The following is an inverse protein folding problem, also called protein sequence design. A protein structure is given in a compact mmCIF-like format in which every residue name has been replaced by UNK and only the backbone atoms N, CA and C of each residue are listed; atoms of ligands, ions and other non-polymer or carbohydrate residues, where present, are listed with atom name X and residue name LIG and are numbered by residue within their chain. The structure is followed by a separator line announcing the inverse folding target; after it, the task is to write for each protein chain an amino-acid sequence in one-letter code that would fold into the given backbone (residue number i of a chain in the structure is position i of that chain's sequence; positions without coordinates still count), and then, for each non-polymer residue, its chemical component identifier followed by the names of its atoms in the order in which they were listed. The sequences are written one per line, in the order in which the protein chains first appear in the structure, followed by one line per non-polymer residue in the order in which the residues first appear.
data_IF_589974201952
#
_entry.id   IF_589974201952
#
_cell.length_a   1.000
_cell.length_b   1.000
_cell.length_c   1.000
_cell.angle_alpha   90.00
_cell.angle_beta   90.00
_cell.angle_gamma   90.00
#
_symmetry.space_group_name_H-M   'P 1'
#
loop_
_entity.id
_entity.type
_entity.pdbx_description
1 polymer ?
#
# COMPACT_ATOMS: atom_id res chain seq x y z
N UNK A 1 -35.45 -13.83 -28.46
CA UNK A 1 -34.03 -13.57 -28.18
C UNK A 1 -33.30 -14.00 -27.66
N UNK A 2 -32.68 -14.96 -27.78
CA UNK A 2 -31.68 -15.91 -27.00
C UNK A 2 -30.48 -15.14 -27.29
N UNK A 3 -29.83 -14.82 -25.79
CA UNK A 3 -28.40 -14.09 -25.41
C UNK A 3 -27.63 -15.55 -25.37
N UNK A 4 -27.10 -14.72 -26.76
CA UNK A 4 -25.29 -16.13 -26.80
C UNK A 4 -24.79 -15.69 -26.22
N UNK A 5 -24.09 -15.55 -24.55
CA UNK A 5 -22.89 -15.37 -24.02
C UNK A 5 -21.67 -16.32 -24.65
N UNK A 6 -20.84 -15.96 -24.93
CA UNK A 6 -19.29 -16.38 -25.09
C UNK A 6 -18.39 -16.06 -23.75
N UNK A 7 -17.60 -17.28 -23.71
CA UNK A 7 -16.62 -17.10 -23.14
C UNK A 7 -15.65 -16.83 -23.50
N UNK A 8 -14.86 -15.31 -23.01
CA UNK A 8 -13.56 -15.07 -23.64
C UNK A 8 -12.46 -16.08 -23.06
N UNK A 9 -12.35 -16.77 -22.37
CA UNK A 9 -11.40 -17.44 -21.46
C UNK A 9 -10.17 -16.33 -20.80
N UNK A 10 -11.05 -15.02 -20.86
CA UNK A 10 -9.95 -13.73 -19.74
C UNK A 10 -10.40 -13.82 -18.71
N UNK A 11 -9.39 -13.59 -17.97
CA UNK A 11 -9.79 -13.83 -16.24
C UNK A 11 -9.22 -12.02 -15.56
N UNK A 12 -9.74 -11.59 -15.12
CA UNK A 12 -9.37 -10.35 -14.42
C UNK A 12 -9.07 -10.79 -13.16
N UNK A 13 -7.41 -10.84 -12.86
CA UNK A 13 -7.49 -11.32 -11.15
C UNK A 13 -6.69 -9.74 -10.88
N UNK A 14 -7.20 -10.00 -9.18
CA UNK A 14 -6.28 -9.00 -8.41
C UNK A 14 -5.02 -8.84 -8.44
N UNK A 15 -4.30 -7.60 -8.38
CA UNK A 15 -3.10 -8.01 -7.70
C UNK A 15 -2.92 -7.69 -6.60
N UNK A 16 -2.31 -8.61 -6.23
CA UNK A 16 -1.57 -8.30 -4.30
C UNK A 16 -0.31 -7.57 -4.44
N UNK A 17 0.67 -7.46 -5.01
CA UNK A 17 1.33 -6.61 -5.46
C UNK A 17 1.35 -4.86 -5.26
N UNK A 18 0.15 -4.78 -5.64
CA UNK A 18 -0.02 -3.04 -5.83
C UNK A 18 -0.44 -2.90 -4.22
N UNK A 19 0.51 -2.32 -3.77
CA UNK A 19 0.54 -2.23 -2.09
C UNK A 19 0.74 -0.41 -1.82
N UNK A 20 0.12 -0.18 -0.98
CA UNK A 20 0.43 1.67 -0.07
C UNK A 20 1.47 1.40 1.57
N UNK A 21 2.20 2.26 1.28
CA UNK A 21 2.75 2.31 2.86
C UNK A 21 2.32 3.20 3.14
N UNK A 22 1.53 3.51 4.63
CA UNK A 22 1.18 4.39 5.09
C UNK A 22 1.52 4.57 6.86
N UNK A 23 1.21 5.65 7.71
CA UNK A 23 1.52 5.96 8.89
C UNK A 23 0.17 4.83 9.86
N UNK A 24 0.65 4.34 10.67
CA UNK A 24 -0.16 3.13 10.95
C UNK A 24 0.12 3.54 12.45
N UNK A 25 -0.76 3.74 13.58
CA UNK A 25 -0.46 4.27 15.16
C UNK A 25 -1.49 3.29 15.77
N UNK A 26 -1.37 2.08 16.06
CA UNK A 26 -2.78 1.59 16.76
C UNK A 26 -2.94 1.78 18.50
N UNK A 27 -3.84 2.20 18.27
CA UNK A 27 -4.59 2.66 19.88
C UNK A 27 -4.08 3.70 20.05
N UNK A 28 -4.16 4.81 20.03
CA UNK A 28 -4.12 5.78 20.52
C UNK A 28 -4.68 6.76 21.59
N UNK A 29 -5.64 5.76 22.62
CA UNK A 29 -6.43 6.70 23.06
C UNK A 29 -6.88 5.74 23.90
N UNK A 30 -6.56 5.36 25.40
CA UNK A 30 -6.99 4.50 26.06
C UNK A 30 -6.13 5.19 27.42
N UNK A 31 -6.45 6.27 27.81
CA UNK A 31 -6.05 7.16 29.18
C UNK A 31 -6.34 5.72 30.77
N UNK A 32 -5.46 5.35 31.33
CA UNK A 32 -4.56 6.20 32.06
C UNK A 32 -2.93 5.42 31.12
N UNK A 33 -2.73 4.93 30.17
CA UNK A 33 -1.73 4.13 29.70
C UNK A 33 -0.71 5.04 28.75
N UNK A 34 0.36 4.75 29.20
CA UNK A 34 1.15 5.35 28.26
C UNK A 34 0.67 5.46 26.88
N UNK A 35 0.97 6.55 25.80
CA UNK A 35 0.52 6.38 24.67
C UNK A 35 1.58 5.46 23.85
N UNK A 36 0.71 4.72 23.01
CA UNK A 36 1.26 3.61 22.07
C UNK A 36 2.84 3.74 21.58
N UNK A 37 2.91 5.02 20.91
CA UNK A 37 4.01 5.48 19.98
C UNK A 37 5.28 5.79 21.34
N UNK A 38 4.83 6.11 22.79
CA UNK A 38 6.38 6.23 23.92
C UNK A 38 6.51 4.97 24.08
N UNK A 39 5.87 3.81 23.97
CA UNK A 39 6.23 2.45 23.91
C UNK A 39 6.99 2.19 22.95
N UNK A 40 6.81 2.57 22.09
CA UNK A 40 7.63 1.88 20.65
C UNK A 40 8.78 2.78 20.83
N UNK A 41 8.68 4.00 20.87
CA UNK A 41 9.98 4.38 21.07
C UNK A 41 10.87 3.69 22.13
N UNK A 42 10.56 3.81 23.21
CA UNK A 42 11.52 3.27 23.93
C UNK A 42 12.22 1.82 24.25
N UNK A 43 10.98 1.36 23.32
CA UNK A 43 11.63 0.07 22.77
C UNK A 43 12.98 -0.36 21.67
N UNK A 44 12.31 0.50 20.77
CA UNK A 44 13.22 1.12 19.71
C UNK A 44 14.65 1.57 19.91
N UNK A 45 14.26 2.43 21.40
CA UNK A 45 15.90 3.15 21.63
C UNK A 45 16.76 2.02 22.50
N UNK A 46 16.02 1.20 22.86
CA UNK A 46 16.86 -0.17 23.88
C UNK A 46 17.40 -1.09 23.25
N UNK A 47 17.15 -1.22 22.00
CA UNK A 47 18.35 -2.13 21.08
C UNK A 47 19.44 -1.50 20.92
N UNK A 48 20.41 -2.95 21.06
CA UNK A 48 22.23 -1.79 20.60
C UNK A 48 22.17 -1.79 19.24
N UNK A 49 23.17 -0.57 19.10
CA UNK A 49 23.24 -0.21 17.66
C UNK A 49 23.09 -1.03 16.38
N UNK A 50 23.76 -2.33 16.74
CA UNK A 50 24.15 -3.36 15.73
C UNK A 50 22.81 -3.99 15.48
N UNK A 51 21.46 -4.21 16.51
CA UNK A 51 20.60 -4.77 16.31
C UNK A 51 19.91 -3.99 15.25
N UNK A 52 19.48 -2.80 15.77
CA UNK A 52 19.18 -1.67 14.79
C UNK A 52 19.15 -1.43 13.44
N UNK A 53 20.57 -1.91 13.60
CA UNK A 53 21.52 -1.46 11.99
C UNK A 53 20.70 -2.91 11.03
N UNK A 54 20.74 -4.02 11.59
CA UNK A 54 20.32 -5.07 10.89
C UNK A 54 19.25 -5.20 10.88
N UNK A 55 17.98 -4.83 11.93
CA UNK A 55 16.40 -4.57 11.71
C UNK A 55 16.22 -3.38 10.29
N UNK A 56 16.87 -2.52 10.79
CA UNK A 56 16.90 -1.40 9.35
C UNK A 56 16.92 -1.96 8.20
N UNK A 57 18.33 -2.73 7.99
CA UNK A 57 18.28 -3.14 6.67
C UNK A 57 17.45 -4.39 6.42
N UNK A 58 17.00 -5.15 7.14
CA UNK A 58 15.90 -6.16 6.51
C UNK A 58 14.39 -5.81 6.34
N UNK A 59 14.17 -4.58 6.92
CA UNK A 59 13.38 -3.90 6.54
C UNK A 59 13.00 -2.54 5.02
N UNK A 60 14.36 -2.73 4.79
CA UNK A 60 14.51 -1.73 3.52
C UNK A 60 15.02 -2.74 2.12
N UNK A 61 15.67 -4.16 2.62
CA UNK A 61 15.34 -4.91 1.97
C UNK A 61 14.55 -5.66 1.58
N UNK A 62 13.76 -5.89 2.06
CA UNK A 62 12.30 -6.86 2.54
C UNK A 62 11.11 -5.99 1.47
N UNK A 63 11.14 -4.42 1.90
CA UNK A 63 10.11 -3.82 1.43
C UNK A 63 10.21 -2.65 -0.02
N UNK A 64 11.74 -2.16 0.21
CA UNK A 64 12.53 -1.37 -0.81
C UNK A 64 12.13 -1.66 -2.45
N UNK A 65 11.99 -3.13 -2.68
CA UNK A 65 11.67 -3.40 -3.66
C UNK A 65 10.32 -2.48 -4.64
N UNK A 66 9.33 -2.45 -3.51
CA UNK A 66 7.91 -2.11 -3.90
C UNK A 66 7.21 -0.55 -3.25
N UNK A 67 8.53 0.03 -2.48
CA UNK A 67 8.20 1.54 -2.31
C UNK A 67 9.50 1.70 -2.50
N UNK A 68 9.52 2.90 -3.80
CA UNK A 68 10.84 3.25 -4.13
C UNK A 68 11.51 4.30 -3.25
N UNK A 69 10.45 5.28 -2.46
CA UNK A 69 10.87 6.25 -1.72
C UNK A 69 11.13 5.76 -0.23
N UNK A 70 10.85 4.89 -0.12
CA UNK A 70 10.49 3.90 0.94
C UNK A 70 11.21 4.69 2.82
N UNK A 71 13.02 4.71 2.16
CA UNK A 71 13.49 5.06 3.15
C UNK A 71 13.21 7.17 3.54
N UNK A 72 12.87 7.51 2.40
CA UNK A 72 12.22 8.91 2.91
C UNK A 72 10.83 8.87 3.47
N UNK A 73 9.93 7.49 3.27
CA UNK A 73 8.55 7.73 4.15
C UNK A 73 8.92 6.98 5.37
N UNK A 74 9.70 5.97 5.89
CA UNK A 74 10.10 5.85 7.46
C UNK A 74 10.51 7.48 8.04
N UNK A 75 11.32 7.86 7.18
CA UNK A 75 11.76 9.25 7.76
C UNK A 75 11.01 10.19 8.48
N UNK A 76 10.01 10.33 7.13
CA UNK A 76 8.56 11.16 7.53
C UNK A 76 7.67 10.59 8.68
N UNK A 77 7.88 9.18 8.55
CA UNK A 77 6.58 9.22 9.25
C UNK A 77 7.12 8.90 10.69
N UNK A 78 8.57 8.44 11.42
CA UNK A 78 8.86 8.22 12.91
C UNK A 78 9.20 9.93 13.57
N UNK A 79 9.78 10.92 12.72
CA UNK A 79 9.85 12.33 12.47
C UNK A 79 7.89 12.59 13.25
N UNK A 80 7.19 12.35 12.71
CA UNK A 80 6.19 12.58 12.63
C UNK A 80 5.58 12.00 13.81
N UNK A 81 5.57 11.09 14.16
CA UNK A 81 5.36 10.68 15.92
C UNK A 81 6.21 10.57 16.64
N UNK A 82 7.80 10.96 16.91
CA UNK A 82 8.25 11.45 17.46
C UNK A 82 8.47 12.97 17.83
N UNK A 83 7.95 13.82 17.06
CA UNK A 83 7.25 14.54 17.49
C UNK A 83 5.99 14.82 18.18
N UNK A 84 4.86 14.37 18.15
CA UNK A 84 3.90 13.86 18.58
C UNK A 84 4.12 13.78 20.04
N UNK A 85 5.18 12.79 20.39
CA UNK A 85 5.65 12.55 21.60
C UNK A 85 6.48 13.39 22.77
N UNK A 86 6.73 14.39 21.99
CA UNK A 86 8.02 15.05 22.16
C UNK A 86 9.53 14.92 22.56
N UNK A 87 9.95 13.74 21.04
CA UNK A 87 11.30 12.87 21.67
C UNK A 87 11.52 13.20 20.54
N UNK A 88 12.80 13.45 20.17
CA UNK A 88 14.00 12.86 19.11
C UNK A 88 14.81 11.93 18.88
N UNK A 89 15.19 11.67 17.60
CA UNK A 89 15.99 10.30 17.20
C UNK A 89 16.89 11.31 16.39
N UNK A 90 18.39 10.90 16.05
CA UNK A 90 18.98 11.33 15.10
C UNK A 90 18.80 10.85 13.63
N UNK A 91 17.79 11.65 12.42
CA UNK A 91 17.34 11.59 11.62
C UNK A 91 18.50 10.84 10.50
N UNK A 92 18.27 9.52 10.11
CA UNK A 92 18.66 8.79 9.24
C UNK A 92 19.83 7.96 9.86
N UNK A 93 19.56 7.56 11.28
CA UNK A 93 20.22 6.37 12.03
C UNK A 93 19.46 5.33 11.74
N UNK A 94 19.67 4.45 11.91
CA UNK A 94 19.28 2.90 11.72
C UNK A 94 18.21 3.48 13.31
N UNK A 95 18.20 3.35 14.30
CA UNK A 95 17.07 3.64 15.03
C UNK A 95 16.09 4.50 14.81
N UNK A 96 16.40 5.39 13.68
CA UNK A 96 14.85 6.57 13.24
C UNK A 96 14.25 5.79 12.05
N UNK A 97 15.11 4.99 11.22
CA UNK A 97 14.65 4.08 10.34
C UNK A 97 13.78 2.40 11.05
N UNK A 98 14.45 2.30 11.92
CA UNK A 98 13.71 1.03 12.82
C UNK A 98 11.85 1.71 13.02
N UNK A 99 11.93 3.17 13.71
CA UNK A 99 11.40 3.70 14.25
C UNK A 99 10.11 3.85 13.39
N UNK A 100 11.12 4.74 12.01
CA UNK A 100 9.47 4.41 10.91
C UNK A 100 9.17 3.31 10.46
N UNK A 101 9.70 2.55 10.00
CA UNK A 101 9.24 0.95 10.00
C UNK A 101 8.22 0.06 10.77
N UNK A 102 8.44 0.76 11.88
CA UNK A 102 7.83 -0.08 13.14
C UNK A 102 6.39 0.93 13.11
N UNK A 103 6.48 1.87 12.70
CA UNK A 103 4.65 3.01 12.66
C UNK A 103 3.99 3.30 11.11
N UNK A 104 4.90 2.03 10.06
CA UNK A 104 4.58 1.97 8.76
C UNK A 104 3.85 0.97 8.33
N UNK A 105 2.49 1.17 8.16
CA UNK A 105 2.08 -0.34 7.76
C UNK A 105 1.55 -0.61 6.48
N UNK A 106 1.84 -1.36 5.22
CA UNK A 106 1.86 -1.88 3.75
C UNK A 106 0.15 -2.24 3.94
N UNK A 107 -0.40 -1.81 2.55
CA UNK A 107 -1.59 -2.46 2.73
C UNK A 107 -1.89 -2.44 1.07
N UNK A 108 -2.42 -3.26 0.75
CA UNK A 108 -2.92 -3.78 -0.48
C UNK A 108 -3.82 -3.18 -0.89
N UNK A 109 -4.06 -2.77 -1.79
CA UNK A 109 -5.06 -1.59 -2.67
C UNK A 109 -5.98 -2.39 -3.44
N UNK A 110 -6.02 -3.94 -3.73
CA UNK A 110 -6.94 -4.59 -4.07
C UNK A 110 -6.95 -6.29 -3.83
N UNK A 111 -6.42 -6.75 -2.88
CA UNK A 111 -5.97 -7.94 -2.50
C UNK A 111 -7.35 -8.46 -1.72
N UNK A 112 -8.21 -7.59 -1.54
CA UNK A 112 -9.68 -8.30 -1.00
C UNK A 112 -10.04 -8.61 -2.45
N UNK A 113 -10.94 -8.01 -3.28
CA UNK A 113 -12.50 -8.10 -4.01
C UNK A 113 -11.65 -7.00 -5.44
N UNK A 114 -11.96 -7.63 -6.50
CA UNK A 114 -12.80 -6.66 -7.84
C UNK A 114 -14.22 -6.89 -7.85
N UNK A 115 -14.66 -5.85 -7.83
CA UNK A 115 -16.13 -5.76 -8.42
C UNK A 115 -16.66 -4.96 -9.04
N UNK A 116 -17.98 -4.97 -9.29
CA UNK A 116 -18.94 -4.08 -10.23
C UNK A 116 -18.30 -3.48 -11.25
N UNK A 117 -18.45 -4.43 -12.01
CA UNK A 117 -17.36 -4.28 -13.82
C UNK A 117 -18.44 -3.37 -14.39
N UNK A 118 -17.89 -2.77 -15.16
CA UNK A 118 -18.77 -1.56 -16.09
C UNK A 118 -18.21 -1.30 -17.51
N UNK A 119 -18.97 -1.68 -18.36
CA UNK A 119 -17.98 -1.56 -20.13
C UNK A 119 -18.52 -0.41 -20.60
N UNK A 120 -17.57 0.11 -21.29
CA UNK A 120 -17.57 1.23 -22.57
C UNK A 120 -17.01 1.21 -23.54
N UNK A 121 -17.56 1.31 -24.64
CA UNK A 121 -16.55 1.56 -25.95
C UNK A 121 -15.42 2.83 -25.56
N UNK A 122 -14.15 2.11 -25.80
CA UNK A 122 -12.97 3.04 -25.74
C UNK A 122 -13.24 4.28 -26.70
N UNK A 123 -13.17 5.65 -26.32
CA UNK A 123 -13.15 6.63 -27.33
C UNK A 123 -11.99 6.69 -28.40
N UNK A 124 -10.74 6.18 -28.04
CA UNK A 124 -10.24 5.91 -29.53
C UNK A 124 -10.15 4.31 -30.10
N UNK A 125 -10.54 4.00 -31.30
CA UNK A 125 -11.38 2.96 -32.26
C UNK A 125 -10.42 2.69 -33.25
N UNK A 126 -8.98 3.37 -33.30
CA UNK A 126 -7.97 3.19 -34.21
C UNK A 126 -7.19 2.26 -34.64
N UNK A 127 -7.39 1.24 -35.67
CA UNK A 127 -6.54 0.13 -35.96
C UNK A 127 -7.21 -1.06 -35.55
N UNK A 128 -8.53 -1.04 -35.52
CA UNK A 128 -9.43 -2.30 -35.20
C UNK A 128 -9.89 -2.68 -36.56
N UNK A 129 -9.55 -4.32 -36.58
CA UNK A 129 -10.25 -4.58 -37.94
C UNK A 129 -11.89 -4.67 -37.58
N UNK A 130 -12.41 -4.92 -38.77
CA UNK A 130 -13.95 -5.14 -39.29
C UNK A 130 -14.68 -5.64 -38.13
N UNK A 131 -15.82 -5.27 -37.12
CA UNK A 131 -16.68 -5.88 -36.34
C UNK A 131 -15.92 -6.13 -34.80
N UNK A 132 -14.68 -5.64 -34.79
CA UNK A 132 -13.72 -5.07 -33.47
C UNK A 132 -14.48 -4.47 -32.90
N UNK A 133 -14.74 -4.14 -31.32
CA UNK A 133 -14.71 -3.03 -30.45
C UNK A 133 -13.88 -2.86 -29.65
N UNK A 134 -12.98 -1.71 -29.20
CA UNK A 134 -12.01 -1.07 -27.92
C UNK A 134 -13.07 -1.31 -27.02
N UNK A 135 -12.90 -1.24 -26.19
CA UNK A 135 -13.39 -1.26 -24.73
C UNK A 135 -12.94 -0.65 -23.81
N UNK A 136 -13.64 -0.12 -22.82
CA UNK A 136 -12.97 -0.07 -21.27
C UNK A 136 -13.38 -0.82 -20.61
N UNK A 137 -13.23 -1.17 -19.20
CA UNK A 137 -13.80 -1.78 -18.43
C UNK A 137 -13.25 -1.47 -17.31
N UNK A 138 -14.09 -0.70 -16.27
CA UNK A 138 -14.26 -0.16 -15.12
C UNK A 138 -14.25 -1.71 -13.76
N UNK A 139 -13.39 -1.06 -13.19
CA UNK A 139 -13.62 -2.15 -11.68
C UNK A 139 -13.69 -1.05 -10.47
N UNK A 140 -13.93 -1.82 -9.15
CA UNK A 140 -13.73 -1.28 -8.00
C UNK A 140 -12.67 -2.43 -7.64
N UNK A 141 -12.15 -1.79 -7.01
CA UNK A 141 -10.79 -2.72 -6.25
C UNK A 141 -11.45 -2.49 -4.45
N UNK A 142 -11.04 -3.17 -4.11
CA UNK A 142 -11.71 -3.65 -2.61
C UNK A 142 -10.13 -3.78 -2.14
N UNK A 143 -8.83 -3.37 -1.00
CA UNK A 143 -7.86 -3.26 -0.92
C UNK A 143 -8.17 -3.58 1.23
N UNK A 144 -6.92 -3.83 1.70
CA UNK A 144 -6.91 -3.80 3.32
C UNK A 144 -7.11 -2.06 3.86
N UNK A 145 -7.15 -2.24 4.87
CA UNK A 145 -7.37 -0.87 5.80
C UNK A 145 -8.73 0.05 5.35
N UNK A 146 -9.75 -0.56 4.38
CA UNK A 146 -10.98 0.45 3.61
C UNK A 146 -10.25 1.02 2.95
N UNK A 147 -9.08 0.60 2.17
CA UNK A 147 -8.69 1.43 0.69
C UNK A 147 -10.04 1.40 -0.21
N UNK A 148 -10.30 1.92 -0.89
CA UNK A 148 -11.60 1.13 -2.01
C UNK A 148 -10.64 2.31 -3.58
N UNK A 149 -10.26 1.45 -4.22
CA UNK A 149 -10.16 2.64 -6.05
C UNK A 149 -10.69 1.94 -6.84
N UNK A 150 -10.50 2.79 -8.08
CA UNK A 150 -11.24 2.03 -9.38
C UNK A 150 -9.57 1.70 -10.29
N UNK A 151 -9.84 0.05 -10.89
CA UNK A 151 -9.00 0.28 -11.99
C UNK A 151 -10.07 -0.02 -13.15
N UNK A 152 -8.91 0.12 -14.37
CA UNK A 152 -9.44 0.14 -15.87
C UNK A 152 -8.83 -0.81 -16.26
N UNK A 153 -8.75 -1.67 -17.16
CA UNK A 153 -8.78 -2.35 -18.44
C UNK A 153 -9.36 -1.84 -19.62
N UNK A 154 -8.17 -1.98 -20.59
CA UNK A 154 -8.43 -2.18 -22.54
C UNK A 154 -8.64 -3.31 -23.28
N UNK A 155 -9.55 -3.63 -23.85
CA UNK A 155 -9.82 -4.64 -24.59
C UNK A 155 -10.44 -4.95 -25.69
N UNK A 156 -9.85 -5.51 -26.79
CA UNK A 156 -10.90 -5.60 -28.19
C UNK A 156 -11.45 -6.55 -28.20
N UNK A 157 -13.08 -6.66 -28.35
CA UNK A 157 -13.70 -7.77 -28.64
C UNK A 157 -14.23 -7.63 -29.57
#
# INVERSE_FOLDING_TARGET
MTLLARDAGLELDHDVTRVVAQLFLPGESIAPMKPQAELIAERVRALAPEQARQIARDLLDAFGPRHPDLEALFGRNADYVLGRIGEHMESGSAHHTVMGGTVTNEYSVEGAALCNPSIAPHPDQTGLLDGQLRVVVSLRQIGEGHISSLGFVTGVI
#
